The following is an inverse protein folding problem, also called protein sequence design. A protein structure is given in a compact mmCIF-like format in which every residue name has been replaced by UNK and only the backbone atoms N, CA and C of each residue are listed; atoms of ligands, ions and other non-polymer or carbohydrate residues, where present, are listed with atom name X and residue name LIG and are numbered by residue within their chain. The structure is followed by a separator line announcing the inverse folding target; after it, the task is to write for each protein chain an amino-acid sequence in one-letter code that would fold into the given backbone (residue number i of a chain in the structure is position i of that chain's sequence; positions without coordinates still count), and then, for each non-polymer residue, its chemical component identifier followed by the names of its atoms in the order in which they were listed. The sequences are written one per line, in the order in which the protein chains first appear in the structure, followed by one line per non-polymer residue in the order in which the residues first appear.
data_IF_374685726145
#
_entry.id   IF_374685726145
#
_cell.length_a   1.000
_cell.length_b   1.000
_cell.length_c   1.000
_cell.angle_alpha   90.00
_cell.angle_beta   90.00
_cell.angle_gamma   90.00
#
_symmetry.space_group_name_H-M   'P 1'
#
loop_
_entity.id
_entity.type
_entity.pdbx_description
1 polymer ?
#
# COMPACT_ATOMS: atom_id res chain seq x y z
N UNK A 1 14.01 -5.77 -6.47
CA UNK A 1 14.86 -6.07 -7.61
C UNK A 1 15.86 -7.37 -7.36
N UNK A 2 16.19 -7.54 -5.51
CA UNK A 2 16.89 -9.27 -5.58
C UNK A 2 15.83 -10.49 -6.41
N UNK A 3 14.78 -10.12 -6.13
CA UNK A 3 14.32 -11.42 -6.50
C UNK A 3 13.90 -11.51 -8.14
N UNK A 4 14.19 -10.35 -9.00
CA UNK A 4 14.09 -10.47 -10.36
C UNK A 4 15.62 -10.72 -10.69
N UNK A 5 16.62 -10.15 -9.68
CA UNK A 5 18.16 -10.05 -10.26
C UNK A 5 18.09 -12.17 -10.09
N UNK A 6 17.71 -12.66 -9.38
CA UNK A 6 17.93 -13.97 -8.65
C UNK A 6 17.15 -15.06 -9.67
N UNK A 7 16.62 -14.76 -10.65
CA UNK A 7 15.62 -15.10 -11.98
C UNK A 7 16.18 -14.60 -13.28
N UNK A 8 17.37 -13.88 -13.14
CA UNK A 8 17.92 -13.49 -14.06
C UNK A 8 17.22 -12.73 -15.38
N UNK A 9 16.42 -11.83 -14.55
CA UNK A 9 14.82 -10.86 -15.36
C UNK A 9 14.90 -9.53 -15.06
N UNK A 10 16.52 -9.02 -14.80
CA UNK A 10 16.52 -7.44 -14.33
C UNK A 10 15.77 -6.41 -15.53
N UNK A 11 15.74 -6.59 -16.84
CA UNK A 11 15.10 -5.96 -17.63
C UNK A 11 13.72 -5.78 -17.57
N UNK A 12 13.00 -6.72 -16.74
CA UNK A 12 11.88 -6.63 -16.50
C UNK A 12 11.16 -5.69 -15.46
N UNK A 13 12.25 -5.80 -14.63
CA UNK A 13 12.39 -5.26 -13.11
C UNK A 13 12.58 -3.57 -13.92
N UNK A 14 13.23 -3.22 -14.63
CA UNK A 14 13.62 -2.03 -15.09
C UNK A 14 12.54 -1.51 -15.83
N UNK A 15 11.83 -2.08 -16.83
CA UNK A 15 10.86 -1.86 -17.89
C UNK A 15 9.98 -1.76 -16.87
N UNK A 16 8.85 -2.64 -15.68
CA UNK A 16 8.13 -1.54 -15.07
C UNK A 16 8.17 -1.22 -13.40
N UNK A 17 9.41 -0.60 -13.05
CA UNK A 17 9.54 0.00 -12.13
C UNK A 17 8.75 1.11 -12.03
N UNK A 18 8.09 1.79 -11.36
CA UNK A 18 7.52 3.23 -11.88
C UNK A 18 6.60 3.00 -12.67
N UNK A 19 6.54 2.38 -13.44
CA UNK A 19 5.17 2.86 -14.95
C UNK A 19 4.25 3.47 -14.81
N UNK A 20 3.81 2.60 -13.39
CA UNK A 20 2.34 3.31 -12.94
C UNK A 20 2.17 4.00 -11.81
N UNK A 21 2.47 5.44 -11.39
CA UNK A 21 2.90 6.47 -10.50
C UNK A 21 1.47 7.38 -10.27
N UNK A 22 0.95 6.93 -8.92
CA UNK A 22 -0.53 7.82 -8.56
C UNK A 22 -0.20 8.85 -8.39
N UNK A 23 -0.72 10.24 -9.04
CA UNK A 23 -0.68 11.70 -8.85
C UNK A 23 -1.46 11.85 -8.25
N UNK A 24 -1.48 13.33 -7.94
CA UNK A 24 -2.74 14.43 -7.46
C UNK A 24 -3.81 14.49 -8.60
N UNK A 25 -3.21 14.78 -9.78
CA UNK A 25 -4.42 14.56 -10.93
C UNK A 25 -5.23 13.42 -10.97
N UNK A 26 -4.62 12.35 -10.88
CA UNK A 26 -5.56 11.29 -11.15
C UNK A 26 -6.12 11.16 -10.02
N UNK A 27 -5.98 11.14 -8.78
CA UNK A 27 -6.73 11.35 -7.51
C UNK A 27 -8.07 12.33 -7.47
N UNK A 28 -7.60 13.12 -8.00
CA UNK A 28 -9.23 14.50 -8.50
C UNK A 28 -10.23 13.51 -9.49
N UNK A 29 -9.99 12.91 -10.59
CA UNK A 29 -10.29 12.43 -11.18
C UNK A 29 -11.27 11.04 -10.49
N UNK A 30 -10.51 10.52 -9.65
CA UNK A 30 -11.17 9.36 -8.70
C UNK A 30 -12.66 9.68 -7.76
N UNK A 31 -13.93 8.66 -8.15
CA UNK A 31 -14.69 9.07 -7.39
C UNK A 31 -14.72 9.39 -5.87
N UNK A 32 -16.07 10.83 -5.37
CA UNK A 32 -15.94 11.43 -4.16
C UNK A 32 -15.66 10.02 -3.02
N UNK A 33 -16.02 8.58 -2.96
CA UNK A 33 -15.99 7.81 -2.28
C UNK A 33 -15.07 6.47 -2.20
N UNK A 34 -14.19 6.55 -3.13
CA UNK A 34 -12.95 5.67 -3.50
C UNK A 34 -12.29 6.04 -2.20
N UNK A 35 -11.51 5.38 -1.90
CA UNK A 35 -10.04 4.91 -1.16
C UNK A 35 -8.66 4.68 -1.94
N UNK A 36 -7.94 5.40 -1.43
CA UNK A 36 -6.41 4.44 -1.91
C UNK A 36 -5.78 4.07 -0.70
N UNK A 37 -5.62 2.45 -0.94
CA UNK A 37 -4.75 1.85 -0.13
C UNK A 37 -3.42 1.26 -0.91
N UNK A 38 -2.45 0.92 0.16
CA UNK A 38 -0.89 0.88 -0.04
C UNK A 38 -0.42 -0.20 1.25
N UNK A 39 -0.06 -1.10 1.06
CA UNK A 39 0.79 -2.24 1.91
C UNK A 39 2.02 -1.21 3.39
N UNK A 40 3.01 -0.48 1.88
CA UNK A 40 3.77 0.35 2.29
C UNK A 40 5.42 -0.89 2.64
N UNK A 41 6.54 -0.53 2.30
CA UNK A 41 6.90 1.16 2.31
C UNK A 41 6.77 1.01 0.80
N UNK A 42 6.28 2.50 0.43
CA UNK A 42 5.85 3.40 -0.95
C UNK A 42 7.40 3.38 -1.97
N UNK A 43 8.33 3.25 -2.66
CA UNK A 43 9.24 3.38 -3.45
C UNK A 43 8.52 5.01 -4.16
N UNK A 44 7.88 5.15 -5.00
CA UNK A 44 7.40 6.62 -5.96
C UNK A 44 6.31 5.84 -7.18
N UNK A 45 5.91 4.70 -6.68
CA UNK A 45 4.26 4.47 -7.11
C UNK A 45 3.51 5.61 -6.91
N UNK A 46 2.96 5.93 -5.51
CA UNK A 46 2.41 7.17 -5.15
C UNK A 46 2.95 8.24 -4.70
N UNK A 47 3.23 9.38 -5.26
CA UNK A 47 3.59 10.68 -4.98
C UNK A 47 2.86 11.36 -3.62
N UNK A 48 4.29 11.99 -3.05
CA UNK A 48 3.93 12.51 -1.49
C UNK A 48 2.58 13.71 -1.73
N UNK A 49 2.63 14.21 -2.51
CA UNK A 49 1.02 15.04 -3.25
C UNK A 49 0.07 14.69 -2.71
N UNK A 50 -0.12 13.32 -2.72
CA UNK A 50 -1.43 12.06 -2.82
C UNK A 50 -1.97 12.01 -1.34
N UNK A 51 -1.02 12.56 -0.73
CA UNK A 51 -0.72 12.27 1.25
C UNK A 51 -1.73 13.41 1.78
N UNK A 52 -2.15 14.59 1.14
CA UNK A 52 -2.80 15.42 1.59
C UNK A 52 -4.51 15.26 1.11
N UNK A 53 -4.93 14.03 0.11
CA UNK A 53 -6.02 13.94 -0.19
C UNK A 53 -6.49 12.99 0.96
N UNK A 54 -8.12 13.48 0.77
CA UNK A 54 -8.82 12.86 2.00
C UNK A 54 -9.24 11.51 1.93
N UNK A 55 -9.01 10.73 0.40
CA UNK A 55 -9.30 9.46 0.38
C UNK A 55 -7.67 8.45 0.45
N UNK A 56 -6.42 9.36 0.75
CA UNK A 56 -5.48 8.37 0.99
C UNK A 56 -5.49 7.96 2.50
N UNK A 57 -5.61 6.43 2.35
CA UNK A 57 -6.18 5.59 3.44
C UNK A 57 -4.91 4.55 4.22
N UNK A 58 -4.10 4.72 3.29
CA UNK A 58 -2.87 3.81 3.61
C UNK A 58 -2.38 3.76 5.29
N UNK A 59 -2.17 4.95 5.52
CA UNK A 59 -2.00 5.10 6.70
C UNK A 59 -3.31 5.09 7.56
N UNK A 60 -4.03 5.15 7.81
CA UNK A 60 -5.51 4.43 8.36
C UNK A 60 -5.45 2.97 8.36
N UNK A 61 -5.33 2.65 7.33
CA UNK A 61 -4.79 0.79 6.83
C UNK A 61 -3.67 0.29 8.07
N UNK A 62 -2.56 1.07 8.10
CA UNK A 62 -1.55 0.68 8.68
C UNK A 62 -1.99 0.25 10.41
N UNK A 63 -2.46 1.49 11.11
CA UNK A 63 -3.30 1.27 12.24
C UNK A 63 -4.58 0.23 12.52
N UNK A 64 -5.69 -0.01 11.49
CA UNK A 64 -6.58 -0.65 11.60
C UNK A 64 -5.72 -2.47 11.56
N UNK A 65 -4.31 -2.28 10.29
CA UNK A 65 -3.88 -3.53 11.09
C UNK A 65 -3.04 -4.04 12.40
N UNK A 66 -2.74 -3.03 13.44
CA UNK A 66 -2.51 -3.02 14.85
C UNK A 66 -3.59 -3.99 15.33
N UNK A 67 -4.54 -2.75 15.49
CA UNK A 67 -5.75 -3.80 16.20
C UNK A 67 -6.11 -5.11 15.05
N UNK A 68 -5.99 -5.35 13.93
CA UNK A 68 -6.67 -6.96 13.25
C UNK A 68 -5.49 -7.46 14.00
N UNK A 69 -4.29 -7.20 14.48
CA UNK A 69 -2.92 -8.08 14.88
C UNK A 69 -3.56 -8.30 16.80
N UNK A 70 -3.92 -7.40 17.22
CA UNK A 70 -4.49 -7.19 18.42
C UNK A 70 -5.42 -8.49 18.50
N UNK A 71 -6.69 -8.39 18.06
CA UNK A 71 -7.60 -8.83 18.11
C UNK A 71 -7.61 -10.72 17.51
N UNK A 72 -6.44 -10.98 16.45
CA UNK A 72 -5.89 -12.28 16.24
C UNK A 72 -5.56 -13.12 17.44
N UNK A 73 -4.36 -11.72 17.94
CA UNK A 73 -3.92 -12.88 18.87
C UNK A 73 -5.02 -12.88 20.41
N UNK A 74 -5.43 -12.06 20.27
CA UNK A 74 -6.46 -12.08 21.29
C UNK A 74 -7.51 -13.81 21.39
N UNK A 75 -7.69 -13.72 20.06
CA UNK A 75 -8.76 -14.56 19.30
C UNK A 75 -7.60 -15.71 19.70
N UNK A 76 -6.54 -16.14 19.11
CA UNK A 76 -5.89 -17.10 19.18
C UNK A 76 -5.60 -17.97 20.99
N UNK A 77 -5.37 -16.73 21.40
CA UNK A 77 -4.17 -17.16 22.56
C UNK A 77 -4.76 -16.76 23.90
N UNK A 78 -5.89 -15.82 23.91
CA UNK A 78 -6.75 -15.59 25.43
C UNK A 78 -8.45 -16.33 24.98
N UNK A 79 -8.55 -16.78 23.82
CA UNK A 79 -10.29 -17.26 24.29
C UNK A 79 -10.23 -18.24 25.11
N UNK A 80 -10.43 -18.47 26.16
CA UNK A 80 -10.66 -19.83 27.01
C UNK A 80 -11.70 -20.10 25.99
N UNK A 81 -11.78 -21.55 25.89
CA UNK A 81 -12.94 -22.87 25.01
C UNK A 81 -14.22 -22.25 25.68
#
# INVERSE_FOLDING_TARGET
KEWFEAQGKLDDYERLKLKYIMTRHMAKQMKKNAMILHPLPRVGEILQEVDNDTRAYYFKQMRSGLYIRMALLESILLKKP
#
